data_IF_956161720194
#
_entry.id   IF_956161720194
#
_cell.length_a   1.000
_cell.length_b   1.000
_cell.length_c   1.000
_cell.angle_alpha   90.00
_cell.angle_beta   90.00
_cell.angle_gamma   90.00
#
_symmetry.space_group_name_H-M   'P 1'
#
loop_
_entity.id
_entity.type
_entity.pdbx_description
1 polymer ?
#
# COMPACT_ATOMS: atom_id res chain seq x y z
N UNK A 1 -66.22 -13.19 -31.80
CA UNK A 1 -65.97 -13.77 -33.53
C UNK A 1 -64.22 -14.61 -32.98
N UNK A 2 -63.88 -15.81 -32.88
CA UNK A 2 -64.14 -16.42 -33.49
C UNK A 2 -63.43 -16.59 -35.22
N UNK A 3 -62.35 -17.66 -34.45
CA UNK A 3 -61.45 -19.55 -33.95
C UNK A 3 -60.42 -19.72 -34.44
N UNK A 4 -59.60 -19.97 -33.51
CA UNK A 4 -59.51 -21.44 -33.46
C UNK A 4 -58.39 -21.70 -33.98
N UNK A 5 -57.01 -22.34 -33.70
CA UNK A 5 -56.73 -24.24 -33.58
C UNK A 5 -55.14 -24.11 -33.46
N UNK A 6 -55.14 -24.29 -32.02
CA UNK A 6 -53.94 -25.31 -31.57
C UNK A 6 -54.20 -26.84 -32.22
N UNK A 7 -53.53 -27.97 -32.40
CA UNK A 7 -52.34 -27.95 -31.61
C UNK A 7 -51.80 -29.68 -31.29
N UNK A 8 -50.75 -30.09 -30.72
CA UNK A 8 -50.22 -31.53 -30.18
C UNK A 8 -49.22 -32.00 -30.75
N UNK A 9 -48.24 -32.65 -29.93
CA UNK A 9 -47.71 -33.51 -28.83
C UNK A 9 -46.89 -34.33 -29.56
N UNK A 10 -45.28 -34.75 -29.13
CA UNK A 10 -45.28 -35.67 -28.90
C UNK A 10 -43.94 -36.06 -27.56
N UNK A 11 -44.29 -36.73 -26.51
CA UNK A 11 -42.79 -36.73 -25.70
C UNK A 11 -42.37 -38.32 -25.79
N UNK A 12 -41.12 -38.41 -25.58
CA UNK A 12 -40.90 -39.50 -24.89
C UNK A 12 -39.53 -38.98 -24.29
N UNK A 13 -39.16 -39.54 -22.90
CA UNK A 13 -39.27 -40.37 -22.02
C UNK A 13 -37.65 -41.51 -22.42
N UNK A 14 -36.32 -41.15 -21.45
CA UNK A 14 -35.46 -42.22 -20.64
C UNK A 14 -34.87 -42.31 -19.84
N UNK A 15 -35.01 -42.93 -18.80
CA UNK A 15 -33.97 -42.49 -17.49
C UNK A 15 -32.46 -42.96 -17.34
N UNK A 16 -31.86 -43.13 -16.10
CA UNK A 16 -30.44 -43.04 -16.12
C UNK A 16 -30.04 -44.70 -15.37
N UNK A 17 -28.95 -44.82 -15.55
CA UNK A 17 -28.34 -45.92 -15.45
C UNK A 17 -26.66 -45.73 -14.80
N UNK A 18 -25.69 -45.74 -14.13
CA UNK A 18 -25.33 -47.06 -13.34
C UNK A 18 -23.93 -47.65 -13.61
N UNK A 19 -23.17 -47.02 -12.83
CA UNK A 19 -22.52 -47.45 -11.58
C UNK A 19 -21.46 -48.36 -12.05
N UNK A 20 -20.02 -48.54 -11.17
CA UNK A 20 -19.62 -49.34 -10.57
C UNK A 20 -17.90 -48.94 -9.57
N UNK A 21 -17.82 -48.69 -8.73
CA UNK A 21 -17.42 -49.14 -7.31
C UNK A 21 -15.79 -49.42 -7.56
N UNK A 22 -14.80 -49.17 -6.36
CA UNK A 22 -15.11 -49.55 -4.95
C UNK A 22 -13.75 -49.06 -4.64
N UNK A 23 -14.34 -48.77 -3.12
CA UNK A 23 -14.61 -48.62 -1.81
C UNK A 23 -12.88 -47.69 -1.01
N UNK A 24 -13.57 -46.74 -0.48
CA UNK A 24 -13.03 -46.69 0.90
C UNK A 24 -13.94 -47.34 1.98
N UNK A 25 -13.22 -47.63 3.10
CA UNK A 25 -14.03 -48.26 5.09
C UNK A 25 -14.18 -47.33 5.42
N UNK A 26 -15.00 -46.97 5.59
CA UNK A 26 -15.48 -46.21 7.12
C UNK A 26 -15.02 -46.54 8.60
N UNK A 27 -14.56 -45.48 9.33
CA UNK A 27 -15.08 -45.92 10.84
C UNK A 27 -15.65 -46.22 11.10
N UNK A 28 -15.88 -46.91 12.91
CA UNK A 28 -15.71 -46.00 14.23
C UNK A 28 -15.59 -46.39 15.71
N UNK A 29 -15.61 -45.21 15.96
CA UNK A 29 -15.48 -44.76 17.37
C UNK A 29 -16.15 -46.25 18.46
N UNK A 30 -15.09 -46.04 19.56
CA UNK A 30 -15.10 -46.41 21.04
C UNK A 30 -14.41 -46.74 22.19
N UNK A 31 -14.27 -46.35 23.41
CA UNK A 31 -13.56 -47.22 24.61
C UNK A 31 -12.68 -46.96 24.65
N UNK A 32 -12.41 -45.97 26.14
CA UNK A 32 -11.60 -46.33 27.51
C UNK A 32 -12.28 -46.98 28.29
N UNK A 33 -11.35 -48.08 29.27
CA UNK A 33 -11.08 -47.45 30.47
C UNK A 33 -9.95 -47.92 31.04
N UNK A 34 -8.83 -47.75 31.77
CA UNK A 34 -7.81 -47.64 32.90
C UNK A 34 -7.45 -49.35 33.14
N UNK A 35 -6.76 -49.50 34.00
CA UNK A 35 -5.35 -49.38 34.49
C UNK A 35 -5.04 -50.94 35.19
N UNK A 36 -3.44 -51.07 35.30
CA UNK A 36 -2.89 -51.87 36.06
C UNK A 36 -2.63 -53.17 35.32
N UNK A 37 -0.86 -54.02 35.58
CA UNK A 37 -0.79 -53.66 36.68
C UNK A 37 0.94 -53.98 36.00
N UNK A 38 1.62 -53.89 37.01
CA UNK A 38 3.09 -54.51 37.90
C UNK A 38 3.51 -56.02 37.48
N UNK A 39 4.88 -56.33 36.98
CA UNK A 39 5.35 -57.20 37.26
C UNK A 39 6.90 -56.87 36.91
N UNK A 40 7.87 -56.41 38.46
CA UNK A 40 9.24 -56.71 38.59
C UNK A 40 10.10 -58.20 38.01
N UNK A 41 11.39 -57.77 37.50
CA UNK A 41 12.42 -58.68 37.30
C UNK A 41 13.58 -58.30 36.57
N UNK A 42 14.83 -57.71 37.03
CA UNK A 42 15.97 -58.00 36.07
C UNK A 42 16.96 -57.05 36.26
N UNK A 43 18.01 -56.89 37.23
CA UNK A 43 19.03 -56.28 37.17
C UNK A 43 20.13 -57.06 36.15
N UNK A 44 21.13 -56.63 35.25
CA UNK A 44 22.06 -57.12 34.81
C UNK A 44 22.56 -56.39 33.38
N UNK A 45 23.81 -55.40 33.41
CA UNK A 45 23.70 -56.09 32.23
C UNK A 45 24.39 -54.39 31.38
N UNK A 46 24.96 -53.66 31.56
CA UNK A 46 25.63 -52.41 30.26
C UNK A 46 26.29 -53.03 29.56
N UNK A 47 26.51 -52.79 27.93
CA UNK A 47 27.52 -52.76 27.19
C UNK A 47 27.37 -51.28 26.71
N UNK A 48 28.32 -50.32 27.08
CA UNK A 48 28.75 -49.02 26.65
C UNK A 48 28.65 -49.04 25.40
N UNK A 49 27.83 -47.97 24.58
CA UNK A 49 28.10 -46.93 23.34
C UNK A 49 28.57 -45.66 23.29
N UNK A 50 30.07 -45.85 22.57
CA UNK A 50 30.48 -44.49 22.90
C UNK A 50 29.74 -43.33 22.47
N UNK A 51 29.65 -42.80 22.86
CA UNK A 51 29.08 -41.10 22.61
C UNK A 51 30.26 -40.52 21.76
N UNK A 52 29.98 -40.12 20.35
CA UNK A 52 30.82 -39.38 19.61
C UNK A 52 30.75 -37.83 20.16
N UNK A 53 31.38 -37.48 21.13
CA UNK A 53 31.79 -35.81 20.76
C UNK A 53 32.16 -35.52 19.84
N UNK A 54 30.96 -34.62 19.24
CA UNK A 54 30.59 -33.53 18.46
C UNK A 54 31.87 -32.30 18.64
N UNK A 55 32.88 -32.01 18.59
CA UNK A 55 33.71 -31.12 18.82
C UNK A 55 33.47 -29.68 18.04
N UNK A 56 31.84 -28.92 18.75
CA UNK A 56 31.75 -27.77 17.67
C UNK A 56 32.53 -26.80 18.43
N UNK A 57 33.69 -26.64 17.53
CA UNK A 57 34.26 -25.50 17.48
C UNK A 57 33.24 -24.07 17.29
N UNK A 58 33.80 -23.67 18.72
CA UNK A 58 33.29 -21.79 18.61
C UNK A 58 34.09 -21.39 18.17
N UNK A 59 33.87 -20.47 16.99
CA UNK A 59 34.74 -19.68 16.31
C UNK A 59 34.77 -18.32 16.75
N UNK A 60 35.74 -18.42 17.58
CA UNK A 60 36.10 -17.17 18.10
C UNK A 60 35.89 -15.66 17.60
N UNK A 61 35.28 -15.14 17.29
CA UNK A 61 35.24 -13.64 16.46
C UNK A 61 36.34 -12.79 17.06
N UNK A 62 37.59 -12.54 16.25
CA UNK A 62 38.03 -11.15 16.59
C UNK A 62 37.24 -10.21 17.51
N UNK A 63 38.66 -9.69 18.27
CA UNK A 63 37.93 -8.57 19.41
C UNK A 63 38.32 -7.42 17.82
N UNK A 64 36.64 -6.35 18.05
CA UNK A 64 37.16 -5.35 17.58
C UNK A 64 38.05 -4.42 18.05
N UNK A 65 38.96 -3.80 17.91
CA UNK A 65 40.45 -2.70 18.20
C UNK A 65 41.02 -2.73 17.01
N UNK A 66 40.80 -1.18 16.42
CA UNK A 66 40.97 0.01 16.88
C UNK A 66 40.86 1.32 15.80
N UNK A 67 40.25 1.97 16.40
CA UNK A 67 40.31 3.61 15.83
C UNK A 67 41.65 4.45 15.66
N UNK A 68 41.71 4.23 14.79
CA UNK A 68 43.23 4.96 13.78
C UNK A 68 42.65 6.49 14.06
N UNK A 69 42.78 7.28 14.89
CA UNK A 69 43.02 8.49 15.11
C UNK A 69 44.29 9.26 14.70
N UNK A 70 44.12 9.66 12.85
CA UNK A 70 45.21 10.49 12.33
C UNK A 70 44.52 11.72 12.20
N UNK A 71 44.74 12.69 13.13
CA UNK A 71 45.91 13.41 13.38
C UNK A 71 46.36 14.48 12.22
N UNK A 72 45.85 15.85 12.84
CA UNK A 72 46.06 16.95 12.03
C UNK A 72 47.56 17.56 11.42
N UNK A 73 47.35 17.68 10.11
CA UNK A 73 48.88 18.67 9.38
C UNK A 73 47.97 19.71 8.90
N UNK A 74 48.29 21.01 9.00
CA UNK A 74 48.26 21.71 8.32
C UNK A 74 48.61 21.95 7.27
N UNK A 75 48.28 22.44 5.95
CA UNK A 75 48.90 23.23 4.86
C UNK A 75 48.03 23.22 3.53
N UNK A 76 48.43 24.38 3.31
CA UNK A 76 46.96 25.38 2.60
C UNK A 76 47.21 25.11 0.79
N UNK A 77 45.93 25.11 0.88
CA UNK A 77 46.12 25.87 -1.44
C UNK A 77 45.54 24.37 -2.40
N UNK A 78 44.92 24.50 -2.97
CA UNK A 78 44.86 24.01 -4.30
C UNK A 78 43.38 23.68 -4.55
N UNK A 79 42.48 24.41 -5.16
CA UNK A 79 40.79 23.96 -5.20
C UNK A 79 40.86 22.99 -6.14
N UNK A 80 39.13 22.24 -6.07
CA UNK A 80 38.77 21.60 -6.95
C UNK A 80 37.56 20.84 -6.20
N UNK A 81 36.31 22.00 -6.64
CA UNK A 81 34.65 21.84 -6.05
C UNK A 81 34.55 20.29 -7.23
N UNK A 82 34.67 19.79 -5.72
CA UNK A 82 33.11 18.25 -6.20
C UNK A 82 32.62 17.81 -5.28
N UNK A 83 31.65 19.23 -5.61
CA UNK A 83 30.39 18.86 -4.62
C UNK A 83 29.61 17.56 -5.13
N UNK A 84 30.15 16.23 -4.38
CA UNK A 84 29.23 15.21 -4.01
C UNK A 84 27.39 15.82 -3.89
N UNK A 85 26.71 16.20 -4.79
CA UNK A 85 25.59 16.26 -4.30
C UNK A 85 24.91 15.08 -4.09
N UNK A 86 24.28 15.88 -2.78
CA UNK A 86 23.33 14.50 -1.89
C UNK A 86 22.31 15.12 -3.12
N UNK A 87 21.13 13.77 -3.68
CA UNK A 87 20.09 14.09 -4.14
C UNK A 87 18.99 14.48 -3.33
N UNK A 88 18.98 15.86 -3.68
CA UNK A 88 18.02 16.52 -2.95
C UNK A 88 16.83 16.07 -2.10
N UNK A 89 16.33 16.46 -1.08
CA UNK A 89 14.92 15.85 -0.60
C UNK A 89 14.57 17.23 -0.44
N UNK A 90 14.44 18.07 -1.26
CA UNK A 90 13.53 19.54 -1.09
C UNK A 90 12.36 19.41 -2.54
N UNK A 91 11.93 18.52 -3.19
CA UNK A 91 11.08 19.09 -3.81
C UNK A 91 9.72 18.89 -3.74
N UNK A 92 9.00 17.87 -2.70
CA UNK A 92 7.76 17.29 -2.22
C UNK A 92 7.01 18.73 -2.09
N UNK A 93 7.63 20.31 -1.31
CA UNK A 93 6.76 21.26 -0.84
C UNK A 93 6.43 22.02 -2.57
N UNK A 94 7.39 21.77 -3.58
CA UNK A 94 7.26 22.69 -4.86
C UNK A 94 6.08 22.01 -5.74
N UNK A 95 6.35 20.35 -5.79
CA UNK A 95 5.13 19.88 -6.13
C UNK A 95 3.30 20.12 -5.96
N UNK A 96 3.48 20.03 -4.19
CA UNK A 96 2.22 20.66 -3.46
C UNK A 96 1.69 22.01 -4.07
N UNK A 97 2.39 22.93 -4.27
CA UNK A 97 2.42 24.40 -4.49
C UNK A 97 1.63 24.55 -5.91
N UNK A 98 2.83 23.72 -6.70
CA UNK A 98 2.75 24.31 -8.35
C UNK A 98 1.34 22.98 -8.72
N UNK A 99 1.17 21.97 -7.93
CA UNK A 99 -0.36 21.50 -8.10
C UNK A 99 -1.67 22.29 -7.35
N UNK A 100 -1.39 22.72 -6.48
CA UNK A 100 -2.69 23.68 -6.19
C UNK A 100 -2.58 24.97 -6.88
N UNK A 101 -1.43 25.23 -7.06
CA UNK A 101 -1.75 26.79 -8.38
C UNK A 101 -2.79 26.21 -9.41
N UNK A 102 -1.99 24.86 -10.20
CA UNK A 102 -2.76 24.80 -11.18
C UNK A 102 -4.29 24.31 -11.17
N UNK A 103 -4.52 23.85 -9.84
CA UNK A 103 -5.98 23.41 -9.86
C UNK A 103 -6.60 24.61 -9.57
N UNK A 104 -6.43 25.64 -8.68
CA UNK A 104 -6.71 27.15 -8.86
C UNK A 104 -7.50 27.58 -10.20
N UNK A 105 -5.95 28.12 -10.98
CA UNK A 105 -6.63 27.98 -12.27
C UNK A 105 -7.85 27.36 -13.20
N UNK A 106 -7.24 26.40 -12.91
CA UNK A 106 -8.35 25.29 -14.01
C UNK A 106 -10.03 25.60 -13.18
N UNK A 107 -9.77 25.47 -11.97
CA UNK A 107 -11.35 25.79 -11.49
C UNK A 107 -12.06 27.21 -11.67
N UNK A 108 -10.66 28.35 -11.80
CA UNK A 108 -11.07 29.63 -12.06
C UNK A 108 -11.62 29.77 -13.56
N UNK A 109 -10.78 29.09 -14.76
CA UNK A 109 -11.27 28.24 -15.98
C UNK A 109 -12.57 28.01 -16.42
N UNK A 110 -13.03 26.78 -15.47
CA UNK A 110 -14.34 26.34 -15.45
C UNK A 110 -15.77 27.07 -14.89
N UNK A 111 -15.25 27.76 -13.93
CA UNK A 111 -16.13 29.09 -13.51
C UNK A 111 -16.48 30.16 -14.19
N UNK A 112 -15.65 30.62 -14.60
CA UNK A 112 -15.53 31.54 -16.13
C UNK A 112 -16.57 30.97 -17.19
N UNK A 113 -16.25 29.51 -17.94
CA UNK A 113 -16.83 28.81 -18.45
C UNK A 113 -18.26 29.01 -18.48
N UNK A 114 -18.69 28.51 -17.29
CA UNK A 114 -19.73 28.62 -16.82
C UNK A 114 -20.65 29.14 -16.77
N UNK A 115 -20.20 30.76 -16.01
CA UNK A 115 -20.60 32.33 -15.82
C UNK A 115 -20.97 32.84 -17.01
N UNK A 116 -20.27 32.83 -18.42
CA UNK A 116 -19.77 32.88 -19.53
C UNK A 116 -20.82 32.44 -20.21
N UNK A 117 -21.58 31.58 -20.58
CA UNK A 117 -22.64 30.56 -20.67
C UNK A 117 -23.70 30.33 -19.75
N UNK A 118 -24.66 30.78 -19.23
CA UNK A 118 -25.50 30.42 -17.80
C UNK A 118 -26.26 29.56 -18.72
N UNK A 119 -27.37 30.04 -20.02
CA UNK A 119 -28.02 29.62 -20.79
C UNK A 119 -28.13 27.95 -21.64
N UNK A 120 -26.53 27.31 -20.92
CA UNK A 120 -26.13 26.07 -21.38
C UNK A 120 -26.55 24.85 -20.62
N UNK A 121 -26.45 25.93 -19.13
CA UNK A 121 -26.47 24.85 -17.59
C UNK A 121 -27.87 25.03 -17.13
N UNK A 122 -28.32 23.86 -16.35
CA UNK A 122 -29.36 23.77 -15.55
C UNK A 122 -29.46 24.00 -14.09
N UNK A 123 -30.16 24.70 -13.90
CA UNK A 123 -29.87 24.96 -12.14
C UNK A 123 -31.23 26.37 -11.58
N UNK A 124 -31.08 26.26 -10.40
CA UNK A 124 -31.00 27.32 -9.45
C UNK A 124 -30.46 28.30 -9.26
N UNK A 125 -31.17 29.51 -9.83
CA UNK A 125 -29.74 30.56 -9.55
C UNK A 125 -29.56 31.57 -8.50
N UNK A 126 -29.14 31.18 -7.64
CA UNK A 126 -28.89 31.88 -6.15
C UNK A 126 -27.62 33.19 -6.75
N UNK A 127 -26.39 32.59 -7.26
CA UNK A 127 -25.55 33.61 -7.90
C UNK A 127 -24.75 32.99 -8.84
N UNK A 128 -24.24 33.33 -10.27
CA UNK A 128 -23.54 32.62 -11.43
C UNK A 128 -22.85 31.82 -10.94
N UNK A 129 -21.57 33.23 -10.29
CA UNK A 129 -20.58 32.47 -10.19
C UNK A 129 -20.14 31.61 -8.87
N UNK A 130 -21.07 31.62 -7.80
CA UNK A 130 -21.05 30.90 -6.68
C UNK A 130 -21.55 29.31 -7.51
N UNK A 131 -22.77 29.32 -8.00
CA UNK A 131 -23.39 28.42 -8.80
C UNK A 131 -22.15 27.09 -9.66
N UNK A 132 -21.65 28.22 -10.12
CA UNK A 132 -20.45 27.74 -11.39
C UNK A 132 -18.87 27.23 -10.23
N UNK A 133 -18.77 27.81 -9.57
CA UNK A 133 -17.55 27.42 -8.56
C UNK A 133 -18.23 25.77 -7.81
N UNK A 134 -19.62 26.25 -7.27
CA UNK A 134 -19.99 24.66 -6.51
C UNK A 134 -20.24 23.47 -8.06
N UNK A 135 -20.77 23.70 -8.80
CA UNK A 135 -20.17 22.58 -9.96
C UNK A 135 -19.41 22.34 -10.43
N UNK A 136 -18.47 23.19 -10.38
CA UNK A 136 -16.54 22.65 -10.70
C UNK A 136 -16.40 21.79 -9.81
N UNK A 137 -16.74 22.31 -8.31
CA UNK A 137 -16.30 21.33 -7.50
C UNK A 137 -17.05 20.25 -7.09
N UNK A 138 -18.01 19.85 -7.31
CA UNK A 138 -19.28 18.68 -6.90
C UNK A 138 -18.32 17.60 -8.43
N UNK A 139 -18.71 18.27 -9.71
CA UNK A 139 -17.82 17.69 -10.63
C UNK A 139 -16.43 16.91 -10.66
N UNK A 140 -15.07 17.54 -9.92
CA UNK A 140 -14.26 17.41 -9.63
C UNK A 140 -14.04 16.06 -8.74
N UNK A 141 -14.79 16.42 -7.78
CA UNK A 141 -14.61 15.67 -6.48
C UNK A 141 -15.90 14.57 -6.91
N UNK A 142 -15.81 14.20 -8.46
CA UNK A 142 -16.87 13.09 -9.04
C UNK A 142 -18.31 12.76 -7.97
N UNK A 143 -19.05 13.42 -7.42
CA UNK A 143 -20.37 13.75 -6.15
C UNK A 143 -21.17 13.55 -7.30
N UNK A 144 -21.31 14.75 -8.20
CA UNK A 144 -22.32 15.07 -9.55
C UNK A 144 -23.91 15.04 -8.84
N UNK A 145 -24.59 15.07 -7.88
CA UNK A 145 -25.61 15.36 -7.92
C UNK A 145 -26.61 15.38 -8.52
N UNK A 146 -26.11 16.51 -9.90
CA UNK A 146 -27.25 16.78 -10.99
C UNK A 146 -28.12 17.90 -10.84
N UNK A 147 -28.32 18.19 -9.56
CA UNK A 147 -28.64 19.72 -9.69
C UNK A 147 -28.40 20.70 -10.06
N UNK A 148 -26.94 20.51 -10.81
CA UNK A 148 -26.58 21.75 -11.57
C UNK A 148 -26.32 20.28 -12.81
N UNK A 149 -26.32 20.92 -14.15
CA UNK A 149 -26.14 19.94 -15.40
C UNK A 149 -26.14 20.79 -16.50
N UNK A 150 -25.21 20.42 -17.22
CA UNK A 150 -24.81 20.80 -18.30
C UNK A 150 -25.88 20.40 -20.15
N UNK A 151 -26.91 21.54 -20.17
CA UNK A 151 -27.72 21.07 -21.20
C UNK A 151 -27.87 20.75 -22.67
N UNK A 152 -26.72 22.10 -23.19
CA UNK A 152 -26.42 21.98 -24.44
C UNK A 152 -24.97 20.81 -25.35
N UNK A 153 -25.23 20.55 -26.26
CA UNK A 153 -24.08 19.60 -26.98
C UNK A 153 -22.50 20.29 -26.16
N UNK A 154 -22.00 21.84 -26.50
CA UNK A 154 -21.39 22.20 -26.58
C UNK A 154 -21.05 21.99 -24.92
N UNK A 155 -21.89 22.36 -24.00
CA UNK A 155 -21.34 22.44 -22.30
C UNK A 155 -20.95 21.06 -22.04
N UNK A 156 -21.95 20.30 -22.73
CA UNK A 156 -21.61 18.65 -22.76
C UNK A 156 -20.23 18.07 -22.87
N UNK A 157 -19.92 18.69 -23.97
CA UNK A 157 -18.52 17.81 -24.43
C UNK A 157 -17.42 18.87 -23.55
N UNK A 158 -17.70 20.60 -23.15
CA UNK A 158 -16.29 20.42 -22.33
C UNK A 158 -16.71 19.76 -20.63
N UNK A 159 -17.94 19.89 -20.60
CA UNK A 159 -17.99 18.92 -19.25
C UNK A 159 -16.98 17.54 -19.52
N UNK A 160 -17.14 17.02 -20.28
CA UNK A 160 -16.39 15.47 -20.59
C UNK A 160 -15.06 15.53 -20.66
N UNK A 161 -14.25 17.02 -21.09
CA UNK A 161 -12.91 17.16 -21.19
C UNK A 161 -12.87 17.57 -19.45
N UNK A 162 -13.18 18.17 -19.28
CA UNK A 162 -13.19 19.37 -17.98
C UNK A 162 -13.34 17.95 -17.19
N UNK A 163 -14.10 17.01 -16.60
CA UNK A 163 -13.72 15.82 -16.14
C UNK A 163 -12.24 14.57 -16.07
N UNK A 164 -12.25 14.70 -17.45
CA UNK A 164 -10.98 14.03 -17.31
C UNK A 164 -9.48 14.51 -16.93
N UNK A 165 -9.29 15.82 -16.84
CA UNK A 165 -8.53 16.79 -16.90
C UNK A 165 -8.38 17.07 -15.60
N UNK A 166 -9.71 17.22 -14.86
CA UNK A 166 -9.35 17.66 -13.73
C UNK A 166 -9.50 16.54 -12.60
N UNK A 167 -9.96 15.42 -12.64
CA UNK A 167 -9.58 14.44 -12.36
C UNK A 167 -8.00 13.44 -12.30
N UNK A 168 -6.81 13.99 -13.44
CA UNK A 168 -5.30 13.88 -12.93
C UNK A 168 -4.90 14.55 -12.37
N UNK A 169 -5.09 16.54 -11.78
CA UNK A 169 -5.09 17.39 -11.61
C UNK A 169 -5.30 16.66 -9.91
N UNK A 170 -6.29 16.54 -9.90
CA UNK A 170 -7.04 16.57 -8.33
C UNK A 170 -5.62 14.68 -7.85
N UNK A 171 -5.52 14.04 -8.63
CA UNK A 171 -4.72 12.94 -8.33
C UNK A 171 -3.32 13.31 -8.19
N UNK A 172 -2.68 13.91 -8.88
CA UNK A 172 -1.76 14.96 -8.72
C UNK A 172 -1.50 15.57 -7.60
N UNK A 173 -2.55 16.09 -7.26
CA UNK A 173 -2.50 16.97 -5.60
C UNK A 173 -2.58 15.84 -4.45
N UNK A 174 -3.42 14.93 -4.48
CA UNK A 174 -3.48 13.60 -3.55
C UNK A 174 -2.01 13.50 -3.37
N UNK A 175 -1.45 12.61 -4.90
CA UNK A 175 0.03 12.34 -4.27
C UNK A 175 0.87 12.93 -3.52
N UNK A 176 0.76 14.69 -4.48
CA UNK A 176 2.11 15.52 -3.90
C UNK A 176 1.52 15.64 -1.88
N UNK A 177 0.67 15.72 -1.72
CA UNK A 177 0.40 16.02 -0.31
C UNK A 177 0.36 14.62 0.45
N UNK A 178 0.31 13.42 -0.11
CA UNK A 178 0.74 11.92 0.33
C UNK A 178 2.48 12.78 1.16
N UNK A 179 2.77 13.09 0.01
CA UNK A 179 4.73 13.17 -0.01
C UNK A 179 4.92 13.85 1.22
N UNK A 180 3.91 15.30 1.50
CA UNK A 180 4.19 16.64 2.40
C UNK A 180 3.77 15.82 3.79
N UNK A 181 3.08 15.10 3.75
CA UNK A 181 2.34 14.80 5.16
C UNK A 181 3.44 13.13 5.54
N UNK A 182 4.54 12.83 4.61
CA UNK A 182 5.39 11.88 5.06
C UNK A 182 6.60 12.24 5.12
N UNK A 183 7.16 13.36 4.65
CA UNK A 183 7.83 14.41 4.77
C UNK A 183 8.00 14.90 5.97
N UNK A 184 6.66 15.44 6.71
CA UNK A 184 6.58 15.71 7.97
C UNK A 184 7.03 14.72 9.44
N UNK A 185 6.40 13.87 8.99
CA UNK A 185 6.48 12.37 9.99
C UNK A 185 7.89 12.00 10.05
N UNK A 186 8.78 12.15 8.93
CA UNK A 186 9.55 11.91 8.65
C UNK A 186 10.73 12.44 9.46
N UNK A 187 10.54 13.57 9.70
CA UNK A 187 11.29 14.71 9.89
C UNK A 187 11.40 14.83 11.32
N UNK A 188 9.81 14.64 11.65
CA UNK A 188 9.15 14.80 12.92
C UNK A 188 10.00 13.05 13.80
N UNK A 189 10.22 12.15 13.41
CA UNK A 189 10.51 11.02 13.45
C UNK A 189 12.18 11.01 13.91
N UNK A 190 13.14 11.72 13.01
CA UNK A 190 14.33 11.63 13.01
C UNK A 190 14.78 12.95 13.95
N UNK A 191 13.65 13.69 14.12
CA UNK A 191 14.36 14.58 15.65
C UNK A 191 14.22 13.67 16.90
N UNK A 192 13.48 12.57 16.86
CA UNK A 192 13.04 11.79 18.11
C UNK A 192 14.12 10.96 17.87
N UNK A 193 14.77 10.44 16.94
CA UNK A 193 15.37 8.94 16.82
C UNK A 193 17.31 9.54 17.18
N UNK A 194 17.44 10.69 17.54
CA UNK A 194 18.43 10.98 18.02
C UNK A 194 19.20 10.50 19.17
N UNK A 195 18.25 9.35 19.83
CA UNK A 195 18.52 8.55 20.96
C UNK A 195 18.73 7.26 20.83
N UNK A 196 19.48 6.15 20.61
CA UNK A 196 19.60 4.91 20.30
C UNK A 196 18.49 4.40 21.00
N UNK A 197 18.12 3.54 19.74
CA UNK A 197 17.17 2.84 19.97
C UNK A 197 16.98 1.66 18.37
N UNK A 198 17.66 0.82 18.40
CA UNK A 198 17.94 -0.17 17.26
C UNK A 198 16.91 -1.18 17.27
N UNK A 199 16.18 -1.44 18.70
CA UNK A 199 15.59 -2.81 18.93
C UNK A 199 13.97 -2.34 19.69
N UNK A 200 13.71 -0.99 19.28
CA UNK A 200 12.31 -0.78 19.45
C UNK A 200 11.79 -0.63 17.89
N UNK A 201 11.83 -1.45 16.85
CA UNK A 201 11.46 -1.39 15.49
C UNK A 201 10.75 -2.26 15.17
N UNK A 202 10.66 -3.31 15.37
CA UNK A 202 9.39 -4.56 15.27
C UNK A 202 8.22 -4.03 15.96
N UNK A 203 8.10 -3.92 17.04
CA UNK A 203 6.75 -2.94 17.61
C UNK A 203 5.76 -1.95 17.63
N UNK A 204 7.52 -1.22 16.50
CA UNK A 204 7.09 0.29 16.75
C UNK A 204 6.41 0.52 15.18
N UNK A 205 7.10 -0.93 14.47
CA UNK A 205 6.11 -0.46 12.96
C UNK A 205 4.49 -1.12 13.01
N UNK A 206 4.39 -2.36 13.85
CA UNK A 206 2.96 -2.52 13.88
C UNK A 206 2.03 -1.19 14.49
N UNK A 207 2.67 -1.09 15.56
CA UNK A 207 1.68 0.47 15.94
C UNK A 207 1.57 1.38 15.11
N UNK A 208 2.59 1.68 14.16
CA UNK A 208 2.50 2.82 13.46
C UNK A 208 1.31 2.66 12.05
N UNK A 209 1.24 1.82 11.61
CA UNK A 209 0.18 1.09 11.13
C UNK A 209 -1.26 0.83 11.43
N UNK A 210 -1.43 0.79 12.61
CA UNK A 210 -2.38 0.90 13.77
C UNK A 210 -3.41 2.18 13.99
N UNK A 211 -2.43 2.99 13.97
CA UNK A 211 -1.90 5.08 13.85
C UNK A 211 -2.60 5.37 12.74
N UNK A 212 -2.26 5.03 11.77
CA UNK A 212 -2.10 5.65 10.23
C UNK A 212 -3.88 5.53 9.90
N UNK A 213 -4.38 4.11 10.59
CA UNK A 213 -5.26 3.94 10.03
C UNK A 213 -6.52 4.58 10.85
N UNK A 214 -6.35 4.32 12.38
CA UNK A 214 -7.06 5.06 13.37
C UNK A 214 -7.28 6.51 13.28
N UNK A 215 -6.14 7.04 12.69
CA UNK A 215 -6.08 8.41 12.22
C UNK A 215 -6.88 8.41 10.91
N UNK A 216 -7.16 7.64 9.97
CA UNK A 216 -7.68 7.72 8.81
C UNK A 216 -9.00 7.86 8.78
N UNK A 217 -9.87 6.58 10.10
CA UNK A 217 -10.71 6.71 10.25
C UNK A 217 -11.39 7.42 11.29
N UNK A 218 -10.99 8.39 11.86
CA UNK A 218 -11.05 9.45 12.73
C UNK A 218 -11.44 10.41 11.97
N UNK A 219 -10.53 10.95 10.60
CA UNK A 219 -10.56 11.85 9.83
C UNK A 219 -11.80 11.41 8.98
N UNK A 220 -12.04 10.59 8.60
CA UNK A 220 -13.39 10.30 8.09
C UNK A 220 -14.29 10.66 8.63
N UNK A 221 -14.40 9.89 9.89
CA UNK A 221 -15.79 10.41 10.71
C UNK A 221 -15.69 11.86 11.19
N UNK A 222 -14.69 12.55 10.82
CA UNK A 222 -14.92 13.95 11.53
C UNK A 222 -15.08 14.75 10.24
N UNK A 223 -15.12 14.58 8.75
CA UNK A 223 -15.28 14.98 7.54
C UNK A 223 -17.02 14.85 7.42
N UNK A 224 -17.90 13.52 8.08
CA UNK A 224 -18.91 13.53 7.76
C UNK A 224 -19.53 14.23 9.25
N UNK A 225 -19.03 14.72 10.39
CA UNK A 225 -19.38 15.28 11.22
C UNK A 225 -19.54 16.91 11.17
N UNK A 226 -18.74 17.26 10.07
CA UNK A 226 -18.27 18.67 10.18
C UNK A 226 -19.43 18.91 9.12
N UNK A 227 -19.44 18.00 7.80
CA UNK A 227 -20.89 17.91 7.00
C UNK A 227 -22.59 17.83 7.85
N UNK A 228 -22.80 16.86 8.63
CA UNK A 228 -23.70 17.06 9.43
C UNK A 228 -24.26 17.76 10.41
N UNK A 229 -23.25 19.00 10.77
CA UNK A 229 -23.57 20.47 11.80
C UNK A 229 -23.72 21.32 10.54
N UNK A 230 -22.78 21.74 9.40
CA UNK A 230 -22.93 22.31 8.54
C UNK A 230 -24.49 22.53 7.62
N UNK A 231 -24.40 21.28 7.48
CA UNK A 231 -25.82 21.01 6.90
C UNK A 231 -27.01 21.08 7.52
N UNK A 232 -27.22 20.77 9.14
CA UNK A 232 -28.29 21.28 10.31
C UNK A 232 -27.92 22.83 9.83
N UNK A 233 -27.28 23.66 9.77
CA UNK A 233 -26.78 24.83 10.62
C UNK A 233 -26.99 26.08 9.15
N UNK A 234 -26.60 25.35 8.26
CA UNK A 234 -26.57 26.32 7.25
C UNK A 234 -28.16 26.30 5.84
N UNK A 235 -28.90 24.79 5.91
CA UNK A 235 -29.47 24.03 4.95
C UNK A 235 -30.91 24.03 5.87
N UNK A 236 -30.62 23.94 6.84
CA UNK A 236 -31.87 23.68 7.94
C UNK A 236 -32.38 22.16 7.66
N UNK A 237 -31.66 21.19 7.28
CA UNK A 237 -32.44 20.38 7.24
C UNK A 237 -31.82 19.29 8.49
N UNK A 238 -33.01 18.31 8.45
CA UNK A 238 -33.32 17.22 9.75
C UNK A 238 -32.05 16.38 10.48
N UNK A 239 -32.01 15.84 11.51
CA UNK A 239 -30.45 15.88 11.32
C UNK A 239 -30.15 14.11 10.72
N UNK A 240 -31.23 13.05 9.95
CA UNK A 240 -31.22 12.41 9.50
C UNK A 240 -30.79 12.57 8.45
N UNK A 241 -31.61 13.54 7.50
CA UNK A 241 -31.27 14.18 6.23
C UNK A 241 -29.81 14.47 6.20
N UNK A 242 -29.36 15.55 7.05
CA UNK A 242 -28.11 16.08 7.15
C UNK A 242 -27.47 15.23 7.49
N UNK A 243 -27.04 14.08 8.41
CA UNK A 243 -26.26 12.52 8.04
C UNK A 243 -26.33 11.96 7.24
N UNK A 244 -26.90 11.71 6.11
CA UNK A 244 -27.49 10.80 4.85
C UNK A 244 -26.98 11.58 3.76
N UNK A 245 -27.26 13.39 3.59
CA UNK A 245 -26.62 13.88 2.55
C UNK A 245 -24.85 13.76 3.00
N UNK A 246 -24.28 14.02 4.52
CA UNK A 246 -23.41 13.89 4.03
C UNK A 246 -22.89 13.14 4.45
N UNK A 247 -23.17 12.10 4.27
CA UNK A 247 -22.42 10.69 4.39
C UNK A 247 -22.19 10.24 2.71
N UNK A 248 -23.58 10.47 2.20
CA UNK A 248 -23.44 10.64 0.01
C UNK A 248 -22.40 11.13 -0.48
N UNK A 249 -22.04 12.81 0.06
CA UNK A 249 -21.30 13.51 -0.45
C UNK A 249 -19.87 13.23 -0.44
N UNK A 250 -19.13 12.61 1.26
CA UNK A 250 -18.31 12.45 1.53
C UNK A 250 -17.81 11.21 0.53
N UNK A 251 -18.77 10.37 0.57
CA UNK A 251 -18.34 8.75 0.23
C UNK A 251 -18.40 9.30 -1.43
N UNK A 252 -18.90 10.27 -2.36
CA UNK A 252 -18.99 10.60 -3.81
C UNK A 252 -19.90 9.80 -4.46
N UNK A 253 -21.17 9.43 -3.71
CA UNK A 253 -22.47 8.54 -4.32
C UNK A 253 -23.20 9.51 -4.79
N UNK A 254 -23.73 10.64 -3.89
CA UNK A 254 -24.26 11.71 -4.86
C UNK A 254 -25.60 11.47 -5.66
N UNK A 255 -26.67 10.99 -4.99
CA UNK A 255 -27.75 10.16 -5.74
C UNK A 255 -28.71 11.51 -6.08
N UNK A 256 -28.50 12.79 -5.29
CA UNK A 256 -29.00 13.92 -6.16
C UNK A 256 -30.53 14.52 -5.43
N UNK A 257 -31.09 13.18 -4.77
CA UNK A 257 -32.15 13.49 -3.86
C UNK A 257 -32.33 14.71 -3.02
N UNK A 258 -31.14 15.07 -2.72
CA UNK A 258 -30.71 16.12 -1.80
C UNK A 258 -29.62 16.71 -2.36
N UNK A 259 -29.58 18.17 -2.57
CA UNK A 259 -28.61 19.17 -2.64
C UNK A 259 -28.37 20.60 -1.78
N UNK A 260 -27.01 21.36 -1.94
CA UNK A 260 -27.38 22.56 -1.33
C UNK A 260 -28.00 23.64 -2.16
N UNK A 261 -29.27 24.25 -1.83
CA UNK A 261 -29.88 25.39 -2.00
C UNK A 261 -29.61 26.47 -2.05
N UNK A 262 -29.11 26.73 -0.73
CA UNK A 262 -28.77 28.19 0.01
C UNK A 262 -27.66 28.70 -0.72
N UNK A 263 -27.60 30.27 -0.96
CA UNK A 263 -26.09 30.74 -1.43
C UNK A 263 -25.04 30.28 0.01
N UNK A 264 -25.30 30.24 1.05
CA UNK A 264 -24.05 29.69 2.01
C UNK A 264 -23.93 28.49 2.19
N UNK A 265 -24.72 28.01 1.99
CA UNK A 265 -24.58 26.15 1.76
C UNK A 265 -23.93 25.86 0.42
N UNK A 266 -23.57 26.51 -0.56
CA UNK A 266 -22.94 26.10 -1.53
C UNK A 266 -21.45 26.55 -1.13
N UNK A 267 -21.65 27.64 -1.12
CA UNK A 267 -20.23 28.30 -0.70
C UNK A 267 -19.31 27.29 0.51
N UNK A 268 -20.09 27.25 1.85
CA UNK A 268 -19.41 25.99 2.30
C UNK A 268 -19.22 24.46 1.98
N UNK A 269 -20.71 24.10 1.02
CA UNK A 269 -20.14 22.73 0.19
C UNK A 269 -18.72 22.89 -1.05
N UNK A 270 -18.46 24.20 -1.66
CA UNK A 270 -17.20 24.12 -2.27
C UNK A 270 -16.03 23.25 -1.13
N UNK A 271 -16.04 24.44 -0.19
CA UNK A 271 -14.78 24.51 0.18
C UNK A 271 -14.67 22.59 1.29
N UNK A 272 -15.75 22.00 1.70
CA UNK A 272 -16.36 21.19 2.75
C UNK A 272 -15.94 19.75 1.56
N UNK A 273 -16.85 20.18 1.19
CA UNK A 273 -16.45 18.45 -0.38
C UNK A 273 -15.10 18.85 -0.74
N UNK A 274 -14.25 19.75 -1.23
CA UNK A 274 -12.93 19.40 -1.77
C UNK A 274 -12.06 18.76 -0.69
N UNK A 275 -12.07 19.26 0.77
CA UNK A 275 -11.40 18.64 2.04
C UNK A 275 -11.53 17.47 1.80
N UNK A 276 -12.82 17.30 2.10
CA UNK A 276 -13.70 16.09 2.57
C UNK A 276 -13.08 14.71 1.47
N UNK A 277 -13.33 14.94 0.54
CA UNK A 277 -13.49 13.99 -0.44
C UNK A 277 -11.41 13.55 -0.43
N UNK A 278 -11.02 14.77 -0.58
CA UNK A 278 -9.82 14.30 -0.57
C UNK A 278 -8.95 13.35 0.93
N UNK A 279 -10.03 13.95 1.51
CA UNK A 279 -8.97 13.25 2.91
C UNK A 279 -10.15 11.72 2.89
N UNK A 280 -11.23 11.50 2.10
CA UNK A 280 -11.51 10.10 2.33
C UNK A 280 -10.73 9.09 1.38
N UNK A 281 -10.46 9.85 0.16
CA UNK A 281 -9.84 9.12 -0.73
C UNK A 281 -8.17 8.85 -0.12
N UNK A 282 -7.31 9.64 0.58
CA UNK A 282 -6.37 9.00 1.52
C UNK A 282 -6.59 7.75 2.37
N UNK A 283 -7.71 7.94 3.06
CA UNK A 283 -8.35 7.40 4.32
C UNK A 283 -7.94 5.90 3.43
N UNK A 284 -8.71 5.76 2.43
CA UNK A 284 -9.14 4.79 1.40
C UNK A 284 -7.50 3.50 1.21
N UNK A 285 -6.48 4.84 0.68
CA UNK A 285 -5.23 4.56 0.18
C UNK A 285 -4.40 3.97 1.83
N UNK A 286 -4.48 4.64 2.70
CA UNK A 286 -4.00 4.06 3.73
C UNK A 286 -4.64 2.71 4.16
N UNK A 287 -6.14 2.31 4.29
CA UNK A 287 -6.92 1.16 4.32
C UNK A 287 -6.01 0.03 3.45
N UNK A 288 -5.95 0.17 2.27
CA UNK A 288 -5.58 -0.09 0.76
C UNK A 288 -4.17 -0.82 1.52
N UNK A 289 -2.98 -0.05 2.06
CA UNK A 289 -1.12 -0.10 2.12
C UNK A 289 -1.54 -0.98 3.33
N UNK A 290 -2.34 -1.14 4.68
CA UNK A 290 -2.22 -1.49 5.81
C UNK A 290 -2.92 -2.77 5.15
N UNK A 291 -3.84 -3.04 4.20
CA UNK A 291 -4.24 -4.78 3.45
C UNK A 291 -2.80 -5.34 3.04
N UNK A 292 -2.52 -4.38 2.20
CA UNK A 292 -1.35 -4.88 1.35
C UNK A 292 -0.09 -5.27 2.77
N UNK A 293 -0.04 -4.64 3.53
CA UNK A 293 1.42 -4.58 4.31
C UNK A 293 0.87 -6.11 5.04
N UNK A 294 0.00 -6.39 5.84
CA UNK A 294 -0.78 -7.32 6.28
C UNK A 294 -0.46 -8.51 5.10
N UNK A 295 -1.01 -8.88 3.96
CA UNK A 295 -0.53 -9.75 2.76
C UNK A 295 1.15 -9.79 3.04
N UNK A 296 1.85 -8.96 2.58
CA UNK A 296 3.15 -9.13 2.40
C UNK A 296 4.02 -9.83 3.73
N UNK A 297 3.79 -9.18 4.90
CA UNK A 297 3.71 -9.73 6.14
C UNK A 297 3.88 -11.57 6.49
N UNK A 298 2.09 -12.07 5.85
CA UNK A 298 1.99 -13.48 5.56
C UNK A 298 2.68 -13.99 4.72
N UNK A 299 2.99 -13.39 3.81
CA UNK A 299 3.82 -14.24 2.66
C UNK A 299 5.39 -14.51 3.02
N UNK A 300 6.22 -13.10 4.04
CA UNK A 300 6.84 -13.34 4.30
C UNK A 300 7.55 -14.15 5.64
N UNK A 301 6.11 -14.32 6.19
CA UNK A 301 6.66 -15.81 7.22
C UNK A 301 6.34 -16.91 7.00
N UNK A 302 5.24 -17.18 5.51
CA UNK A 302 5.21 -18.52 5.03
C UNK A 302 6.98 -18.55 4.57
N UNK A 303 7.31 -18.01 3.56
CA UNK A 303 8.45 -18.06 2.74
C UNK A 303 9.30 -18.86 3.84
N UNK A 304 9.70 -17.67 5.18
CA UNK A 304 10.56 -18.93 6.11
C UNK A 304 10.65 -19.45 7.09
N UNK A 305 9.11 -20.01 6.98
CA UNK A 305 8.56 -21.56 7.49
C UNK A 305 8.42 -22.39 6.37
N UNK A 306 8.55 -22.65 5.27
CA UNK A 306 8.32 -23.64 4.16
C UNK A 306 9.70 -24.15 4.13
N UNK A 307 9.34 -25.57 4.16
CA UNK A 307 10.20 -26.84 3.75
C UNK A 307 10.88 -26.01 2.51
N UNK A 308 12.39 -26.24 2.29
CA UNK A 308 12.76 -26.93 0.99
C UNK A 308 12.23 -28.11 -0.34
N UNK A 309 11.87 -28.06 -0.98
CA UNK A 309 11.88 -28.51 -2.22
C UNK A 309 12.73 -29.16 -2.83
N UNK A 310 12.85 -30.35 -3.79
CA UNK A 310 14.13 -30.45 -4.57
C UNK A 310 14.31 -29.53 -5.41
N UNK A 311 13.76 -28.83 -6.16
CA UNK A 311 13.16 -28.12 -7.26
C UNK A 311 13.62 -26.37 -6.57
N UNK A 312 13.74 -26.07 -5.38
CA UNK A 312 13.79 -25.04 -4.49
C UNK A 312 15.70 -24.90 -4.71
N UNK A 313 15.96 -26.31 -4.49
CA UNK A 313 17.58 -26.83 -4.19
C UNK A 313 18.36 -26.40 -5.00
N UNK A 314 17.56 -27.03 -6.02
CA UNK A 314 18.24 -26.46 -7.71
C UNK A 314 18.24 -24.81 -7.93
N UNK A 315 17.30 -23.81 -7.26
CA UNK A 315 16.93 -23.02 -7.74
C UNK A 315 18.05 -21.90 -7.04
N UNK A 316 18.46 -22.55 -5.95
CA UNK A 316 19.01 -21.90 -4.91
C UNK A 316 20.90 -21.99 -4.95
N UNK A 317 21.32 -22.87 -5.98
CA UNK A 317 22.50 -23.29 -6.07
C UNK A 317 22.80 -22.00 -7.14
N UNK A 318 23.61 -21.18 -7.03
CA UNK A 318 23.90 -20.32 -7.50
C UNK A 318 25.85 -20.88 -8.40
N UNK A 319 26.27 -21.37 -7.58
CA UNK A 319 27.44 -21.89 -8.22
C UNK A 319 27.80 -23.34 -8.65
N UNK A 320 26.68 -24.55 -9.00
CA UNK A 320 26.58 -25.33 -9.78
C UNK A 320 27.58 -26.55 -8.77
N UNK A 321 27.59 -26.80 -7.37
CA UNK A 321 28.62 -27.43 -6.66
C UNK A 321 27.39 -28.69 -6.21
N UNK A 322 26.15 -28.50 -6.24
CA UNK A 322 25.65 -29.84 -6.04
C UNK A 322 25.17 -29.80 -4.48
N UNK A 323 25.60 -28.90 -3.86
CA UNK A 323 25.14 -28.40 -2.13
C UNK A 323 24.88 -26.86 -1.99
N UNK A 324 24.38 -26.52 -1.14
CA UNK A 324 23.80 -24.86 -1.31
C UNK A 324 24.67 -24.84 0.40
N UNK A 325 25.22 -23.78 0.25
CA UNK A 325 25.83 -23.44 1.60
C UNK A 325 25.19 -22.01 2.28
N UNK A 326 25.11 -22.10 3.62
CA UNK A 326 24.03 -21.10 4.01
C UNK A 326 24.34 -19.69 4.06
N UNK A 327 25.30 -19.20 2.96
CA UNK A 327 25.13 -18.00 2.10
C UNK A 327 24.03 -17.72 1.09
N UNK A 328 23.91 -18.62 0.33
CA UNK A 328 22.98 -19.37 -0.91
C UNK A 328 21.88 -19.32 -0.28
N UNK A 329 21.04 -20.06 0.77
CA UNK A 329 20.32 -20.24 1.23
C UNK A 329 19.72 -18.99 1.82
N UNK A 330 20.39 -18.05 2.32
CA UNK A 330 19.65 -16.47 2.75
C UNK A 330 19.59 -16.33 1.30
N UNK A 331 20.44 -15.95 0.27
CA UNK A 331 19.95 -15.28 -0.79
C UNK A 331 18.95 -15.73 -1.55
N UNK A 332 18.93 -16.68 -1.14
CA UNK A 332 17.61 -16.91 -1.74
C UNK A 332 16.16 -17.33 -1.54
N UNK A 333 16.41 -17.14 0.30
CA UNK A 333 15.56 -17.01 0.94
C UNK A 333 14.54 -15.46 0.76
N UNK A 334 16.06 -14.20 0.62
CA UNK A 334 15.53 -13.08 0.72
C UNK A 334 15.04 -12.89 -1.09
N UNK A 335 15.74 -13.61 -1.93
CA UNK A 335 14.98 -13.42 -3.58
C UNK A 335 13.40 -13.77 -3.28
N UNK A 336 13.53 -14.91 -2.85
CA UNK A 336 11.52 -15.52 -2.60
C UNK A 336 10.87 -14.82 -1.84
N UNK A 337 11.09 -13.51 -0.69
CA UNK A 337 10.65 -12.53 0.23
C UNK A 337 10.46 -11.63 -0.45
N UNK A 338 10.92 -11.49 -1.89
CA UNK A 338 11.14 -10.07 -3.15
C UNK A 338 11.69 -8.82 -2.49
N UNK A 339 13.04 -9.45 -1.56
CA UNK A 339 13.57 -8.09 -1.08
C UNK A 339 15.32 -7.99 -1.53
N UNK A 340 15.35 -8.86 -2.63
CA UNK A 340 16.65 -8.53 -3.67
C UNK A 340 16.00 -9.28 -4.81
N UNK A 341 16.03 -8.94 -5.91
CA UNK A 341 15.91 -9.02 -7.52
C UNK A 341 17.71 -9.45 -7.80
N UNK A 342 16.55 -10.74 -8.57
CA UNK A 342 18.03 -11.42 -9.56
C UNK A 342 18.62 -10.46 -10.28
N UNK A 343 18.27 -9.61 -10.70
CA UNK A 343 19.31 -7.99 -11.46
C UNK A 343 20.32 -7.93 -10.49
N UNK A 344 19.93 -7.83 -9.09
CA UNK A 344 20.80 -7.32 -7.91
C UNK A 344 22.07 -7.90 -7.54
N UNK A 345 21.09 -9.11 -7.18
CA UNK A 345 22.55 -10.74 -6.94
C UNK A 345 23.59 -10.39 -8.08
N UNK A 346 22.76 -10.91 -9.49
CA UNK A 346 23.86 -10.33 -10.62
C UNK A 346 24.88 -9.20 -10.67
N UNK A 347 24.22 -8.21 -10.20
CA UNK A 347 25.66 -6.98 -10.10
C UNK A 347 26.31 -7.00 -9.36
N UNK A 348 26.00 -7.51 -8.20
CA UNK A 348 26.65 -7.74 -6.93
C UNK A 348 28.13 -8.91 -7.32
N UNK A 349 27.34 -9.97 -7.74
CA UNK A 349 28.04 -11.14 -8.29
C UNK A 349 29.05 -10.75 -9.00
N UNK A 350 28.87 -9.84 -10.13
CA UNK A 350 29.50 -9.63 -11.43
C UNK A 350 30.53 -8.72 -10.85
N UNK A 351 30.36 -7.69 -9.74
CA UNK A 351 31.50 -6.54 -8.72
C UNK A 351 32.33 -7.55 -8.02
N UNK A 352 32.00 -9.13 -7.26
CA UNK A 352 32.68 -9.63 -6.63
C UNK A 352 33.56 -10.15 -7.32
N UNK A 353 33.45 -10.79 -9.25
CA UNK A 353 34.31 -11.37 -9.61
C UNK A 353 34.97 -10.66 -10.27
N UNK A 354 35.16 -8.98 -10.12
CA UNK A 354 36.02 -8.25 -10.70
C UNK A 354 37.26 -7.74 -9.68
N UNK A 355 36.76 -8.38 -8.56
CA UNK A 355 37.66 -8.12 -6.98
C UNK A 355 38.01 -9.47 -6.80
N UNK A 356 37.73 -10.78 -7.46
CA UNK A 356 38.35 -11.87 -7.63
C UNK A 356 38.74 -12.48 -8.69
N UNK A 357 39.91 -12.25 -9.48
CA UNK A 357 40.19 -12.54 -10.40
C UNK A 357 40.88 -14.02 -10.82
N UNK A 358 40.98 -14.53 -9.88
CA UNK A 358 41.58 -15.75 -9.36
C UNK A 358 40.40 -16.65 -9.33
N UNK A 359 39.03 -16.26 -9.00
CA UNK A 359 37.67 -17.00 -8.81
C UNK A 359 38.01 -17.88 -7.69
N UNK A 360 38.37 -17.35 -7.00
CA UNK A 360 39.04 -18.27 -5.51
C UNK A 360 38.00 -18.54 -4.37
N UNK A 361 36.96 -17.71 -4.92
CA UNK A 361 35.35 -17.29 -4.03
C UNK A 361 35.77 -16.24 -2.71
N UNK A 362 36.97 -15.71 -2.81
CA UNK A 362 37.31 -14.84 -1.63
C UNK A 362 38.14 -13.64 -2.00
N UNK A 363 37.92 -12.27 -1.57
CA UNK A 363 38.52 -11.09 -2.04
C UNK A 363 39.43 -11.01 -1.10
N UNK A 364 40.75 -10.89 -1.66
CA UNK A 364 42.44 -10.87 -0.35
C UNK A 364 42.41 -9.35 -0.24
N UNK A 365 43.12 -8.85 0.63
CA UNK A 365 44.15 -7.57 0.40
C UNK A 365 44.90 -7.22 -0.41
N UNK A 366 45.41 -8.19 -1.37
CA UNK A 366 46.29 -8.07 -2.42
C UNK A 366 45.24 -7.51 -3.38
N UNK A 367 44.42 -8.71 -3.65
CA UNK A 367 43.24 -8.42 -4.90
C UNK A 367 42.52 -6.76 -4.70
N UNK A 368 42.40 -5.91 -3.64
CA UNK A 368 42.02 -5.15 -3.45
C UNK A 368 42.81 -3.81 -3.52
N UNK A 369 44.66 -4.13 -3.76
CA UNK A 369 45.57 -3.06 -3.81
C UNK A 369 45.61 -3.11 -5.23
N UNK A 370 45.42 -4.12 -5.59
CA UNK A 370 45.62 -4.05 -7.66
C UNK A 370 44.49 -3.77 -8.16
N UNK A 371 43.26 -3.80 -7.91
CA UNK A 371 42.35 -3.01 -8.61
C UNK A 371 41.93 -1.75 -8.14
N UNK A 372 43.15 -0.87 -7.32
CA UNK A 372 42.60 0.57 -7.11
C UNK A 372 43.65 1.41 -7.77
N UNK A 373 44.62 0.82 -8.66
CA UNK A 373 45.19 1.41 -9.74
C UNK A 373 44.75 1.45 -11.08
#
# INVERSE_FOLDING_TARGET
MERAKQPLLLTHHSSPLSRSEIEDPFIPISSSPSPCSTSNSGVMGSPSIPRSKSNLHRTRTAPAMSVIRDGILPFRGGGGDGDAKNPGVSSSSSIVKQASALLLVYLFLGVLVYSTNPQGFSGVETHAAVDAFYFCIVTLCTIGYGDIAPLTPATKVFACVFVLVGFGLIDVLLAGAVSYVLDLQESAILASARGDSYLIDVEKGRMRIRMKVALAVGVVVLCIGAGVVGLYLLEGLNWVDAMYLSVMSVTTVGYGDHAFKTMTGRIFASFWLLLSTLAVARAFLYLAEARINKRHRMIVKWVLQRDLTVDDLLAADLNQNGFISKSEFVIYKLKEMGKIDEKDIRLICNQFNKLDPNNTGKITLPDLFSSAR
#
